data_IF_032187732958
#
_entry.id   IF_032187732958
#
_cell.length_a   1.000
_cell.length_b   1.000
_cell.length_c   1.000
_cell.angle_alpha   90.00
_cell.angle_beta   90.00
_cell.angle_gamma   90.00
#
_symmetry.space_group_name_H-M   'P 1'
#
loop_
_entity.id
_entity.type
_entity.pdbx_description
1 polymer ?
#
# COMPACT_ATOMS: atom_id res chain seq x y z
N UNK A 1 -33.47 -13.94 57.64
CA UNK A 1 -32.56 -14.12 56.11
C UNK A 1 -31.60 -13.01 56.41
N UNK A 2 -30.40 -13.78 55.91
CA UNK A 2 -29.17 -12.93 56.13
C UNK A 2 -29.33 -11.86 54.29
N UNK A 3 -28.94 -10.72 54.97
CA UNK A 3 -28.78 -10.04 53.61
C UNK A 3 -27.54 -9.83 52.71
N UNK A 4 -27.75 -10.27 51.49
CA UNK A 4 -27.14 -10.63 50.23
C UNK A 4 -26.76 -9.81 49.42
N UNK A 5 -27.12 -8.57 49.60
CA UNK A 5 -27.35 -7.65 48.99
C UNK A 5 -26.10 -6.69 48.89
N UNK A 6 -25.27 -6.61 50.21
CA UNK A 6 -24.01 -5.37 49.92
C UNK A 6 -22.64 -6.92 49.30
N UNK A 7 -23.15 -8.15 49.15
CA UNK A 7 -22.05 -9.15 48.70
C UNK A 7 -22.16 -9.19 47.57
N UNK A 8 -23.55 -8.85 46.81
CA UNK A 8 -24.46 -9.16 45.52
C UNK A 8 -23.58 -7.65 44.42
N UNK A 9 -23.62 -6.30 45.04
CA UNK A 9 -22.94 -5.02 44.67
C UNK A 9 -21.14 -5.09 44.81
N UNK A 10 -20.32 -5.59 45.64
CA UNK A 10 -19.55 -6.03 45.78
C UNK A 10 -18.64 -6.82 44.26
N UNK A 11 -19.37 -7.98 44.41
CA UNK A 11 -19.08 -8.74 43.11
C UNK A 11 -19.39 -7.89 41.80
N UNK A 12 -20.75 -7.03 41.45
CA UNK A 12 -20.81 -6.06 40.49
C UNK A 12 -19.87 -5.05 40.02
N UNK A 13 -18.89 -4.55 41.37
CA UNK A 13 -17.88 -3.77 41.62
C UNK A 13 -16.63 -4.32 41.11
N UNK A 14 -16.15 -5.46 41.75
CA UNK A 14 -15.06 -6.69 40.74
C UNK A 14 -15.22 -6.48 39.60
N UNK A 15 -16.56 -7.19 38.85
CA UNK A 15 -17.29 -7.20 37.37
C UNK A 15 -16.46 -5.82 36.62
N UNK A 16 -16.86 -4.55 37.37
CA UNK A 16 -16.57 -3.37 36.40
C UNK A 16 -15.16 -3.07 36.16
N UNK A 17 -14.29 -3.57 37.29
CA UNK A 17 -13.00 -3.39 37.14
C UNK A 17 -11.77 -4.52 36.43
N UNK A 18 -12.73 -5.70 36.39
CA UNK A 18 -12.16 -6.16 35.02
C UNK A 18 -12.41 -5.80 33.87
N UNK A 19 -13.45 -5.00 33.17
CA UNK A 19 -13.35 -4.18 32.13
C UNK A 19 -12.26 -3.30 31.89
N UNK A 20 -10.97 -3.68 32.26
CA UNK A 20 -9.60 -2.91 31.20
C UNK A 20 -10.11 -3.06 30.11
N UNK A 21 -10.08 -1.79 28.99
CA UNK A 21 -10.28 -1.63 28.07
C UNK A 21 -9.23 -2.33 27.53
N UNK A 22 -9.30 -3.21 26.91
CA UNK A 22 -8.11 -3.99 26.09
C UNK A 22 -7.82 -2.73 24.86
N UNK A 23 -6.89 -2.53 25.12
CA UNK A 23 -6.63 -1.29 23.83
C UNK A 23 -5.99 -2.57 23.05
N UNK A 24 -6.92 -3.24 22.09
CA UNK A 24 -6.56 -3.89 20.74
C UNK A 24 -5.03 -3.49 20.40
N UNK A 25 -3.74 -4.00 20.53
CA UNK A 25 -2.74 -3.54 19.58
C UNK A 25 -3.16 -4.08 18.92
N UNK A 26 -3.86 -3.25 17.71
CA UNK A 26 -4.09 -3.48 16.14
C UNK A 26 -3.21 -3.72 15.48
N UNK A 27 -3.03 -5.05 15.14
CA UNK A 27 -1.62 -5.67 14.42
C UNK A 27 -1.81 -5.32 13.20
N UNK A 28 -0.73 -5.08 12.18
CA UNK A 28 -0.16 -4.67 11.33
C UNK A 28 -1.53 -5.02 10.45
N UNK A 29 -2.26 -4.54 9.61
CA UNK A 29 -3.23 -4.93 8.66
C UNK A 29 -2.78 -4.76 7.04
N UNK A 30 -2.34 -5.92 6.23
CA UNK A 30 -1.83 -5.83 4.73
C UNK A 30 -3.28 -5.98 4.43
N UNK A 31 -3.73 -5.06 3.49
CA UNK A 31 -5.33 -5.57 2.91
C UNK A 31 -4.51 -5.61 1.09
N UNK A 32 -4.93 -6.83 0.60
CA UNK A 32 -4.82 -6.98 -0.62
C UNK A 32 -5.96 -5.35 -1.18
N UNK A 33 -4.86 -4.51 -2.35
CA UNK A 33 -5.64 -3.92 -3.02
C UNK A 33 -5.53 -3.65 -4.60
N UNK A 34 -5.32 -4.55 -5.04
CA UNK A 34 -5.79 -5.08 -6.20
C UNK A 34 -6.73 -4.79 -7.14
N UNK A 35 -8.41 -4.92 -6.36
CA UNK A 35 -9.35 -5.18 -7.32
C UNK A 35 -9.72 -3.59 -7.41
N UNK A 36 -10.88 -3.48 -8.27
CA UNK A 36 -11.46 -2.09 -9.00
C UNK A 36 -10.93 -1.22 -8.68
N UNK A 37 -9.77 -1.21 -9.54
CA UNK A 37 -9.43 0.32 -10.45
C UNK A 37 -10.25 0.86 -12.03
N UNK A 38 -9.78 1.86 -11.48
CA UNK A 38 -10.27 2.81 -13.49
C UNK A 38 -9.03 2.51 -13.66
N UNK A 39 -9.15 2.55 -15.41
CA UNK A 39 -7.72 2.67 -16.13
C UNK A 39 -8.11 3.52 -17.46
N UNK A 40 -7.27 4.76 -17.77
CA UNK A 40 -7.08 5.02 -19.05
C UNK A 40 -5.75 5.05 -19.54
N UNK A 41 -5.62 4.47 -21.30
CA UNK A 41 -4.78 4.66 -22.04
C UNK A 41 -4.74 5.92 -22.64
N UNK A 42 -3.56 6.77 -22.74
CA UNK A 42 -3.76 7.77 -22.52
C UNK A 42 -3.38 9.09 -21.93
N UNK A 43 -2.46 10.12 -22.03
CA UNK A 43 -2.90 10.93 -20.98
C UNK A 43 -3.68 11.89 -20.60
N UNK A 44 -4.05 12.01 -19.61
CA UNK A 44 -4.92 13.17 -19.05
C UNK A 44 -4.97 14.10 -18.58
N UNK A 45 -5.79 15.37 -18.56
CA UNK A 45 -5.28 16.57 -18.01
C UNK A 45 -5.74 16.61 -16.67
N UNK A 46 -5.27 16.99 -15.51
CA UNK A 46 -5.88 17.13 -13.68
C UNK A 46 -6.46 15.24 -13.68
N UNK A 47 -6.19 14.34 -14.26
CA UNK A 47 -6.39 12.76 -13.79
C UNK A 47 -5.74 12.51 -12.65
N UNK A 48 -4.84 13.65 -11.35
CA UNK A 48 -4.61 13.58 -10.21
C UNK A 48 -5.66 14.11 -9.23
N UNK A 49 -6.67 14.81 -9.65
CA UNK A 49 -7.32 15.18 -8.70
C UNK A 49 -8.95 14.01 -8.44
N UNK A 50 -9.12 14.99 -6.97
CA UNK A 50 -9.87 13.71 -6.64
C UNK A 50 -11.30 13.77 -7.25
N UNK A 51 -11.94 15.09 -8.07
CA UNK A 51 -13.19 15.67 -8.67
C UNK A 51 -13.08 15.12 -9.95
N UNK A 52 -11.83 14.83 -10.85
CA UNK A 52 -12.35 14.07 -12.14
C UNK A 52 -12.78 13.12 -12.24
N UNK A 53 -13.67 13.03 -13.04
CA UNK A 53 -14.81 12.10 -13.39
C UNK A 53 -13.87 10.88 -14.12
N UNK A 54 -13.94 9.56 -14.00
CA UNK A 54 -13.56 8.42 -14.59
C UNK A 54 -14.36 7.57 -14.61
N UNK A 55 -15.95 8.21 -14.79
CA UNK A 55 -16.97 7.23 -15.17
C UNK A 55 -16.81 5.94 -16.04
N UNK A 56 -16.29 6.78 -17.58
CA UNK A 56 -15.77 6.32 -19.13
C UNK A 56 -14.96 5.31 -18.73
N UNK A 57 -13.86 5.49 -17.55
CA UNK A 57 -12.70 4.63 -17.86
C UNK A 57 -12.74 3.11 -17.52
N UNK A 58 -12.40 2.33 -18.19
CA UNK A 58 -11.95 1.10 -18.14
C UNK A 58 -11.81 0.60 -16.42
N UNK A 59 -13.07 -0.33 -16.17
CA UNK A 59 -12.96 -0.97 -14.84
C UNK A 59 -12.13 -1.81 -14.87
N UNK A 60 -10.86 -2.50 -14.25
CA UNK A 60 -9.92 -3.71 -14.32
C UNK A 60 -9.16 -3.93 -13.00
N UNK A 61 -8.49 -4.99 -12.23
CA UNK A 61 -8.06 -5.37 -11.26
C UNK A 61 -6.48 -5.14 -11.51
N UNK A 62 -5.45 -4.93 -11.03
CA UNK A 62 -3.99 -4.97 -10.81
C UNK A 62 -3.81 -6.37 -10.56
N UNK A 63 -2.55 -7.26 -10.72
CA UNK A 63 -1.51 -6.55 -11.89
C UNK A 63 -2.54 -6.49 -13.32
N UNK A 64 -2.08 -5.55 -13.99
CA UNK A 64 -2.15 -4.89 -15.22
C UNK A 64 -0.88 -4.74 -16.24
N UNK A 65 -1.12 -5.61 -17.29
CA UNK A 65 -0.10 -4.85 -18.22
C UNK A 65 -0.94 -4.34 -19.13
N UNK A 66 -1.02 -2.79 -19.90
CA UNK A 66 -1.64 -2.24 -21.28
C UNK A 66 -1.23 -2.70 -22.25
N UNK A 67 0.43 -3.16 -22.49
CA UNK A 67 1.29 -3.07 -23.67
C UNK A 67 0.77 -4.49 -24.77
N UNK A 68 0.92 -5.66 -23.42
CA UNK A 68 0.35 -6.39 -23.92
C UNK A 68 -1.07 -6.85 -24.91
N UNK A 69 -2.01 -5.76 -24.64
CA UNK A 69 -3.28 -5.67 -25.39
C UNK A 69 -3.19 -5.09 -26.82
N UNK A 70 -1.93 -4.76 -26.61
CA UNK A 70 -1.43 -4.01 -27.90
C UNK A 70 -1.55 -4.96 -29.39
N UNK A 71 -1.75 -4.40 -30.43
CA UNK A 71 -0.92 -5.13 -32.25
C UNK A 71 0.26 -5.26 -32.11
N UNK A 72 0.87 -6.12 -32.54
CA UNK A 72 2.23 -6.18 -32.88
C UNK A 72 3.21 -5.60 -34.10
N UNK A 73 3.69 -4.93 -34.06
CA UNK A 73 4.27 -3.53 -35.07
C UNK A 73 5.82 -3.25 -34.87
N UNK A 74 5.84 -3.68 -36.32
CA UNK A 74 7.53 -3.25 -36.17
C UNK A 74 8.10 -1.47 -36.63
N UNK A 75 6.98 -0.81 -36.71
CA UNK A 75 6.64 0.75 -36.19
C UNK A 75 6.85 1.09 -35.07
N UNK A 76 6.70 0.13 -33.71
CA UNK A 76 6.23 0.11 -32.27
C UNK A 76 7.70 0.74 -32.05
N UNK A 77 7.73 2.14 -31.09
CA UNK A 77 9.26 2.50 -30.66
C UNK A 77 9.70 1.33 -29.37
N UNK A 78 9.30 0.55 -29.43
CA UNK A 78 9.51 -0.25 -28.25
C UNK A 78 10.94 -1.38 -29.13
N UNK A 79 10.64 -1.37 -30.28
CA UNK A 79 11.49 -2.11 -31.15
C UNK A 79 10.91 -3.89 -31.36
N UNK A 80 11.42 -4.52 -32.35
CA UNK A 80 10.78 -6.23 -31.92
C UNK A 80 11.98 -6.72 -30.49
N UNK A 81 13.02 -6.04 -30.34
CA UNK A 81 13.93 -6.02 -29.05
C UNK A 81 12.44 -5.61 -27.51
N UNK A 82 12.26 -4.83 -27.64
CA UNK A 82 11.10 -4.95 -26.52
C UNK A 82 10.14 -5.72 -26.79
N UNK A 83 9.60 -6.51 -27.81
CA UNK A 83 8.63 -7.01 -28.11
C UNK A 83 7.36 -6.66 -29.47
N UNK A 84 7.80 -5.69 -29.60
CA UNK A 84 7.43 -5.11 -31.07
C UNK A 84 5.61 -4.28 -30.68
N UNK A 85 5.53 -4.22 -29.49
CA UNK A 85 4.34 -3.94 -28.68
C UNK A 85 4.35 -2.24 -28.16
N UNK A 86 3.05 -1.66 -28.40
CA UNK A 86 2.90 -0.12 -27.55
C UNK A 86 3.51 -0.12 -26.40
N UNK A 87 4.17 1.40 -26.02
CA UNK A 87 4.24 1.90 -24.50
C UNK A 87 3.23 3.11 -24.47
N UNK A 88 3.21 4.09 -23.80
CA UNK A 88 2.87 5.28 -23.72
C UNK A 88 2.89 5.72 -22.31
N UNK A 89 1.35 6.37 -22.26
CA UNK A 89 0.79 6.47 -21.22
C UNK A 89 -0.15 6.14 -20.67
N UNK A 90 -0.06 5.75 -19.24
CA UNK A 90 -1.62 5.45 -18.33
C UNK A 90 -1.74 5.81 -17.14
N UNK A 91 -2.89 6.06 -17.07
CA UNK A 91 -3.53 6.17 -15.61
C UNK A 91 -4.49 5.52 -15.19
N UNK A 92 -4.07 5.28 -13.99
CA UNK A 92 -5.39 4.16 -12.98
C UNK A 92 -5.39 5.13 -11.74
N UNK A 93 -6.75 5.04 -11.42
CA UNK A 93 -7.37 5.34 -10.50
C UNK A 93 -8.28 4.80 -9.56
N UNK A 94 -8.28 4.81 -8.05
CA UNK A 94 -9.15 4.16 -7.28
C UNK A 94 -9.70 4.77 -6.22
N UNK A 95 -11.02 4.81 -6.25
CA UNK A 95 -11.99 5.64 -4.83
C UNK A 95 -12.29 4.48 -4.13
N UNK A 96 -11.88 4.75 -2.52
CA UNK A 96 -12.04 3.93 -1.69
C UNK A 96 -12.62 4.67 -0.11
N UNK A 97 -13.10 4.42 0.66
CA UNK A 97 -12.98 4.82 2.00
C UNK A 97 -12.24 4.36 3.27
N UNK A 98 -12.46 5.15 4.54
CA UNK A 98 -11.47 4.54 5.14
C UNK A 98 -12.28 5.24 6.36
N UNK A 99 -12.74 3.76 7.45
CA UNK A 99 -13.59 4.02 8.85
C UNK A 99 -12.32 5.44 9.51
N UNK A 100 -12.76 6.07 10.68
CA UNK A 100 -12.44 7.13 11.05
C UNK A 100 -11.60 6.30 12.20
N UNK A 101 -10.29 6.41 12.21
CA UNK A 101 -9.49 4.87 13.14
C UNK A 101 -8.06 6.46 13.30
N UNK A 102 -7.96 7.05 14.11
CA UNK A 102 -7.13 8.17 14.71
C UNK A 102 -5.56 7.49 14.65
N UNK A 103 -5.81 6.42 15.54
CA UNK A 103 -4.64 5.37 16.02
C UNK A 103 -3.30 5.03 14.62
N UNK A 104 -3.98 5.29 13.37
CA UNK A 104 -3.31 4.43 12.50
C UNK A 104 -2.65 5.12 11.03
N UNK A 105 -1.35 4.52 11.00
CA UNK A 105 -0.81 5.24 9.93
C UNK A 105 -1.27 4.02 8.53
N UNK A 106 -1.36 4.78 7.75
CA UNK A 106 -2.01 4.37 6.52
C UNK A 106 -0.66 4.20 5.26
N UNK A 107 -0.10 3.24 4.43
CA UNK A 107 0.68 3.29 3.31
C UNK A 107 0.02 2.35 2.74
N UNK A 108 0.94 2.87 1.22
CA UNK A 108 0.36 1.99 -0.45
C UNK A 108 1.66 1.38 -0.47
N UNK A 109 1.69 0.33 -0.96
CA UNK A 109 2.78 -0.64 -1.27
C UNK A 109 2.82 -0.85 -2.92
N UNK A 110 3.51 -0.91 -3.70
CA UNK A 110 3.93 -1.26 -5.20
C UNK A 110 4.75 -2.42 -4.82
N UNK A 111 4.82 -3.61 -5.67
CA UNK A 111 5.30 -4.78 -5.80
C UNK A 111 6.56 -3.78 -6.92
N UNK A 112 6.15 -3.52 -8.04
CA UNK A 112 6.68 -2.84 -9.55
C UNK A 112 5.35 -2.13 -10.11
N UNK A 113 5.64 -0.97 -10.89
CA UNK A 113 4.79 -0.13 -11.26
C UNK A 113 6.07 0.13 -12.89
N UNK A 114 5.82 -0.52 -13.72
CA UNK A 114 6.53 -0.25 -15.31
C UNK A 114 6.17 1.28 -16.14
N UNK A 115 6.45 2.07 -16.36
CA UNK A 115 7.63 2.95 -15.49
C UNK A 115 7.37 4.44 -15.71
N UNK A 116 7.94 4.85 -14.12
CA UNK A 116 8.03 6.22 -14.39
C UNK A 116 6.72 7.01 -13.51
N UNK A 117 6.39 5.83 -12.69
CA UNK A 117 4.84 6.62 -12.40
C UNK A 117 5.53 7.33 -11.20
N UNK A 118 3.87 7.91 -11.47
CA UNK A 118 3.86 9.30 -10.37
C UNK A 118 2.98 9.25 -9.45
N UNK A 119 2.44 8.86 -8.35
CA UNK A 119 1.71 8.62 -7.00
C UNK A 119 0.89 10.02 -6.58
N UNK A 120 -0.65 9.72 -6.53
CA UNK A 120 -1.22 11.10 -5.62
C UNK A 120 -2.08 10.47 -4.85
N UNK A 121 -2.57 10.80 -3.65
CA UNK A 121 -3.81 11.20 -2.98
C UNK A 121 -4.71 12.27 -2.48
N UNK A 122 -5.62 12.28 -2.85
CA UNK A 122 -6.73 13.45 -2.89
C UNK A 122 -6.44 14.59 -3.41
N UNK A 123 -5.06 14.37 -4.90
CA UNK A 123 -4.60 15.08 -5.26
C UNK A 123 -3.04 15.65 -4.69
N UNK A 124 -2.65 14.95 -3.78
CA UNK A 124 -1.51 15.31 -2.94
C UNK A 124 -0.55 14.42 -3.43
N UNK A 125 0.61 15.03 -4.53
CA UNK A 125 1.87 13.89 -5.34
C UNK A 125 2.43 13.59 -3.64
N UNK A 126 2.91 12.08 -3.79
CA UNK A 126 3.23 11.39 -2.93
C UNK A 126 4.81 11.44 -3.29
N UNK A 127 5.07 10.95 -4.82
CA UNK A 127 6.47 11.03 -5.28
C UNK A 127 6.12 10.27 -6.32
N UNK A 128 7.48 10.14 -7.28
CA UNK A 128 7.62 9.80 -8.58
C UNK A 128 8.92 8.53 -8.59
N UNK A 129 8.82 8.13 -9.03
CA UNK A 129 9.47 6.26 -9.03
C UNK A 129 10.15 6.00 -10.61
N UNK A 130 11.26 6.38 -10.87
CA UNK A 130 11.38 6.33 -12.58
C UNK A 130 11.94 4.85 -12.85
N UNK A 131 12.43 3.86 -11.61
CA UNK A 131 12.60 2.42 -12.05
C UNK A 131 11.65 1.42 -12.12
N UNK A 132 11.67 0.55 -12.78
CA UNK A 132 9.66 -0.11 -13.17
C UNK A 132 9.76 -1.91 -12.00
N UNK A 133 11.01 -1.59 -11.81
CA UNK A 133 11.21 -3.15 -11.03
C UNK A 133 11.43 -3.36 -10.15
N UNK A 134 11.60 -2.29 -9.27
CA UNK A 134 12.00 -2.28 -7.53
C UNK A 134 10.55 -2.04 -6.78
N UNK A 135 10.44 -2.44 -5.87
CA UNK A 135 9.07 -1.85 -4.58
C UNK A 135 9.15 -0.81 -4.05
N UNK A 136 8.42 0.15 -4.17
CA UNK A 136 8.16 1.31 -3.05
C UNK A 136 7.15 1.58 -2.70
N UNK A 137 6.75 2.14 -1.31
CA UNK A 137 5.68 2.47 -0.37
C UNK A 137 5.78 4.35 -0.35
N UNK A 138 4.71 4.50 -0.15
CA UNK A 138 4.08 5.86 0.28
C UNK A 138 3.31 5.78 0.79
N UNK A 139 3.57 6.86 2.03
CA UNK A 139 2.45 6.98 3.18
C UNK A 139 1.55 7.95 2.72
N UNK A 140 0.08 7.77 3.03
CA UNK A 140 -0.99 7.77 2.80
C UNK A 140 -1.51 8.80 4.11
N UNK A 141 -1.31 8.37 5.11
CA UNK A 141 -1.75 9.49 6.71
C UNK A 141 -2.04 10.26 6.50
N UNK A 142 -1.23 11.66 6.11
CA UNK A 142 -1.15 12.86 6.16
C UNK A 142 -2.79 13.75 5.21
N UNK A 143 -2.76 12.88 4.85
CA UNK A 143 -3.60 13.15 2.96
C UNK A 143 -4.97 12.22 2.84
N UNK A 144 -5.04 11.51 3.84
CA UNK A 144 -6.74 11.02 4.10
C UNK A 144 -7.39 11.56 4.47
N UNK A 145 -8.69 11.87 3.71
CA UNK A 145 -10.06 12.04 4.33
C UNK A 145 -10.63 10.58 5.03
N UNK A 146 -10.48 10.73 6.21
CA UNK A 146 -11.28 9.67 7.20
C UNK A 146 -12.80 10.14 7.35
N UNK A 147 -13.73 8.94 7.19
CA UNK A 147 -15.13 8.81 7.25
C UNK A 147 -15.53 9.42 6.05
N UNK A 148 -14.67 9.68 5.31
CA UNK A 148 -15.15 10.17 3.52
C UNK A 148 -14.64 9.08 2.48
N UNK A 149 -14.77 9.92 0.96
CA UNK A 149 -14.10 8.87 -0.08
C UNK A 149 -12.48 9.32 -0.08
N UNK A 150 -11.38 9.00 -0.81
CA UNK A 150 -10.44 9.11 -1.01
C UNK A 150 -9.93 8.69 -2.36
N UNK A 151 -9.20 9.48 -3.52
CA UNK A 151 -8.93 9.12 -4.10
C UNK A 151 -7.48 8.47 -4.40
N UNK A 152 -6.83 7.68 -4.79
CA UNK A 152 -5.36 7.18 -4.94
C UNK A 152 -5.44 7.08 -6.67
N UNK A 153 -4.50 8.05 -6.99
CA UNK A 153 -4.18 8.64 -8.67
C UNK A 153 -2.68 8.10 -8.94
N UNK A 154 -2.61 7.13 -10.57
CA UNK A 154 -1.30 6.86 -10.64
C UNK A 154 -0.80 7.27 -12.12
N UNK A 155 -0.16 7.79 -12.46
CA UNK A 155 -0.07 8.17 -13.79
C UNK A 155 1.20 6.77 -14.41
N UNK A 156 1.27 5.91 -15.11
CA UNK A 156 2.28 5.78 -16.00
C UNK A 156 2.66 6.25 -17.26
N UNK A 157 4.43 6.01 -17.19
CA UNK A 157 4.72 6.72 -18.41
C UNK A 157 6.21 5.46 -18.62
N UNK A 158 5.69 5.48 -20.14
CA UNK A 158 6.68 4.31 -20.71
C UNK A 158 6.46 4.99 -22.40
N UNK A 159 6.21 6.21 -22.12
CA UNK A 159 6.43 6.30 -23.45
C UNK A 159 7.36 6.75 -24.28
N UNK A 160 8.99 7.48 -23.34
CA UNK A 160 10.16 7.27 -24.30
C UNK A 160 10.55 5.74 -23.89
N UNK A 161 10.71 5.59 -25.45
CA UNK A 161 11.14 4.13 -25.85
C UNK A 161 12.59 4.05 -27.05
N UNK A 162 13.30 3.39 -27.60
CA UNK A 162 13.32 1.69 -26.72
C UNK A 162 14.29 2.33 -25.54
N UNK A 163 13.42 1.65 -24.28
CA UNK A 163 13.94 1.43 -22.83
C UNK A 163 14.11 0.22 -21.97
N UNK A 164 14.42 -0.72 -22.89
CA UNK A 164 14.42 -2.19 -22.51
C UNK A 164 15.45 -2.62 -23.46
N UNK A 165 15.88 -3.81 -23.32
CA UNK A 165 16.31 -5.15 -24.70
C UNK A 165 15.44 -6.04 -24.36
N UNK A 166 14.46 -6.27 -23.65
CA UNK A 166 13.58 -7.40 -23.72
C UNK A 166 11.76 -6.86 -23.32
N UNK A 167 10.93 -7.59 -23.87
CA UNK A 167 9.23 -7.12 -23.45
C UNK A 167 9.43 -6.60 -21.56
N UNK A 168 9.11 -5.63 -21.53
CA UNK A 168 8.57 -5.23 -20.34
C UNK A 168 7.42 -4.75 -19.85
N UNK A 169 6.60 -4.95 -20.69
CA UNK A 169 4.76 -4.42 -20.38
C UNK A 169 4.60 -2.85 -20.01
N UNK A 170 3.78 -2.37 -19.60
CA UNK A 170 3.88 -1.10 -18.95
C UNK A 170 2.43 -0.89 -18.03
N UNK A 171 2.53 -0.58 -17.08
CA UNK A 171 1.19 -0.14 -16.09
C UNK A 171 1.83 -0.89 -14.46
N UNK A 172 0.94 -0.92 -13.58
CA UNK A 172 0.95 -1.06 -12.11
C UNK A 172 0.88 -3.03 -12.48
N UNK A 173 2.06 -3.83 -13.03
CA UNK A 173 2.11 -4.84 -13.33
C UNK A 173 2.45 -6.03 -12.22
N UNK A 174 2.22 -5.85 -11.23
CA UNK A 174 2.52 -5.87 -10.12
C UNK A 174 1.69 -5.75 -8.90
N UNK A 175 1.45 -6.31 -7.26
CA UNK A 175 0.59 -6.41 -6.41
C UNK A 175 0.89 -5.11 -6.11
N UNK A 176 -0.30 -4.46 -5.74
CA UNK A 176 -0.40 -3.60 -5.04
C UNK A 176 -1.45 -3.38 -3.47
N UNK A 177 -0.71 -2.97 -2.37
CA UNK A 177 -1.50 -3.57 -0.84
C UNK A 177 -1.47 -1.93 -0.33
N UNK A 178 -2.18 -2.08 0.72
CA UNK A 178 -2.73 -0.76 1.60
C UNK A 178 -2.70 -1.46 2.94
N UNK A 179 -1.55 -0.98 3.70
CA UNK A 179 -0.79 -0.98 5.15
C UNK A 179 -1.35 -0.35 6.30
N UNK A 180 -1.86 -0.52 7.27
CA UNK A 180 -2.11 -0.24 8.15
C UNK A 180 -1.63 -0.72 9.43
N UNK A 181 -1.08 0.31 10.15
CA UNK A 181 0.07 0.27 11.38
C UNK A 181 -0.31 1.23 12.50
N UNK A 182 -0.63 0.25 14.00
CA UNK A 182 -0.67 1.72 14.90
C UNK A 182 0.68 2.48 14.83
N UNK A 183 0.92 3.30 15.50
CA UNK A 183 2.01 4.20 15.82
C UNK A 183 3.18 4.06 16.03
N UNK A 184 2.93 2.97 17.13
CA UNK A 184 4.30 2.18 17.25
C UNK A 184 4.15 0.78 16.71
N UNK A 185 5.36 0.61 16.11
CA UNK A 185 5.46 -0.67 15.01
C UNK A 185 6.63 -0.90 14.59
N UNK A 186 6.57 -2.49 14.28
CA UNK A 186 7.88 -2.89 13.46
C UNK A 186 7.98 -2.27 12.04
N UNK A 187 8.93 -1.51 11.61
CA UNK A 187 8.94 -0.93 10.06
C UNK A 187 8.76 -1.33 9.02
N UNK A 188 8.65 -0.99 7.89
CA UNK A 188 8.75 -1.59 6.67
C UNK A 188 10.44 -2.48 6.21
N UNK A 189 9.66 -3.23 6.25
CA UNK A 189 11.35 -4.53 5.85
C UNK A 189 12.36 -4.23 7.49
N UNK A 190 11.60 -4.11 8.51
CA UNK A 190 12.59 -3.23 9.84
C UNK A 190 13.23 -5.15 10.34
N UNK A 191 12.79 -6.15 10.18
CA UNK A 191 13.09 -7.29 10.66
C UNK A 191 14.20 -7.71 9.71
N UNK A 192 15.67 -8.15 10.25
CA UNK A 192 16.83 -8.81 10.05
C UNK A 192 16.99 -10.05 10.34
N UNK A 193 17.31 -11.10 9.47
CA UNK A 193 17.94 -12.52 10.81
C UNK A 193 19.02 -13.02 9.80
N UNK A 194 19.85 -13.56 10.54
CA UNK A 194 21.17 -13.79 10.08
C UNK A 194 21.38 -15.11 11.33
N UNK A 195 21.57 -16.33 10.56
CA UNK A 195 22.35 -17.76 11.42
C UNK A 195 23.71 -17.76 11.25
N UNK A 196 24.84 -16.88 12.30
CA UNK A 196 26.06 -16.41 12.75
C UNK A 196 26.62 -17.94 12.58
N UNK A 197 25.99 -19.23 13.17
CA UNK A 197 26.45 -20.50 13.60
C UNK A 197 25.44 -21.35 13.47
N UNK A 198 25.60 -22.65 12.43
CA UNK A 198 24.58 -23.57 12.21
C UNK A 198 25.65 -24.62 12.57
N UNK A 199 25.01 -25.74 13.22
CA UNK A 199 25.63 -27.08 12.96
C UNK A 199 24.41 -28.21 12.55
N UNK A 200 24.75 -29.99 12.38
CA UNK A 200 23.70 -30.92 12.74
C UNK A 200 22.30 -30.96 13.40
N UNK A 201 23.04 -30.22 14.63
CA UNK A 201 21.97 -30.14 16.23
C UNK A 201 21.59 -28.50 16.28
N UNK A 202 22.37 -27.98 15.93
CA UNK A 202 22.33 -26.52 16.60
C UNK A 202 21.92 -25.20 15.23
N UNK A 203 21.04 -24.49 15.60
CA UNK A 203 21.28 -22.89 14.81
C UNK A 203 21.20 -21.92 15.48
N UNK A 204 22.43 -20.79 15.95
CA UNK A 204 21.91 -19.55 16.37
C UNK A 204 22.00 -18.54 15.68
N UNK A 205 20.66 -18.24 15.72
CA UNK A 205 20.08 -16.77 15.05
C UNK A 205 20.39 -15.59 15.69
N UNK A 206 20.74 -14.90 14.94
CA UNK A 206 20.32 -13.22 15.33
C UNK A 206 19.58 -12.49 14.44
N UNK A 207 18.32 -11.86 15.71
CA UNK A 207 17.21 -11.35 14.74
C UNK A 207 17.43 -9.69 15.16
N UNK A 208 17.41 -8.59 14.35
CA UNK A 208 17.30 -7.57 14.42
C UNK A 208 16.21 -6.65 13.70
N UNK A 209 15.55 -6.13 14.96
CA UNK A 209 14.44 -5.39 14.25
C UNK A 209 14.50 -3.76 14.35
N UNK A 210 13.71 -3.22 13.76
CA UNK A 210 13.64 -1.42 13.45
C UNK A 210 12.22 -1.89 14.20
N UNK A 211 12.13 -0.53 15.13
CA UNK A 211 10.63 -0.06 15.45
C UNK A 211 10.76 1.10 14.94
N UNK A 212 9.39 1.74 15.37
CA UNK A 212 9.01 2.70 14.71
C UNK A 212 7.98 3.32 15.74
N UNK A 213 8.36 4.70 16.29
CA UNK A 213 7.48 5.55 17.45
C UNK A 213 7.28 7.02 16.63
N UNK A 214 5.75 6.86 15.80
CA UNK A 214 5.00 7.66 15.35
C UNK A 214 4.54 8.85 16.11
N UNK A 215 4.60 8.20 17.55
CA UNK A 215 3.88 9.25 18.38
C UNK A 215 4.30 10.06 19.53
N UNK A 216 3.96 11.33 19.53
CA UNK A 216 4.49 12.60 20.65
C UNK A 216 5.05 12.03 21.69
N UNK A 217 4.92 10.51 22.35
CA UNK A 217 4.77 10.25 23.44
C UNK A 217 5.91 8.96 23.48
N UNK A 218 6.97 8.62 24.59
CA UNK A 218 7.40 7.72 24.55
C UNK A 218 7.20 6.65 25.08
N UNK A 219 6.94 5.63 24.56
CA UNK A 219 6.27 4.21 24.90
C UNK A 219 7.60 3.20 25.36
N UNK A 220 7.39 2.41 27.12
CA UNK A 220 7.89 1.45 26.58
C UNK A 220 7.29 0.52 25.69
N UNK A 221 8.41 -0.49 25.07
CA UNK A 221 8.09 -1.78 24.48
C UNK A 221 8.47 -2.78 25.65
N UNK A 222 7.80 -4.03 25.39
CA UNK A 222 8.49 -5.51 25.94
C UNK A 222 8.64 -6.03 24.23
N UNK A 223 9.94 -6.74 24.07
CA UNK A 223 10.25 -7.44 23.66
C UNK A 223 10.07 -8.77 23.48
#
# INVERSE_FOLDING_TARGET
MKNIFPLMLLLCCLAALFSSCERRFTSRQTVDFNSGWAFHLGDVENGQMPDYDDADWRRLNVPHDWSIEGEFSKDHPATPGGGALPGGIGWYRKTFALPSDAARLVFIDFDGVYMNSSVWINGHLLGHRPYGYISFRYELTPYLNYGATNVLAVRVDNSQQPNSRWYSGSGIYRNVRLVKTSTMHVDHWGTFVTAPAVSDSLAALRVRTMIVNAADKVRAIRL
#
